data_IF_316357470189
#
_entry.id   IF_316357470189
#
_cell.length_a   1.000
_cell.length_b   1.000
_cell.length_c   1.000
_cell.angle_alpha   90.00
_cell.angle_beta   90.00
_cell.angle_gamma   90.00
#
_symmetry.space_group_name_H-M   'P 1'
#
loop_
_entity.id
_entity.type
_entity.pdbx_description
1 polymer ?
#
# COMPACT_ATOMS: atom_id res chain seq x y z
N UNK A 1 -0.37 -7.16 6.77
CA UNK A 1 0.31 -7.73 7.36
C UNK A 1 1.56 -7.48 8.16
N UNK A 2 0.87 -8.03 9.52
CA UNK A 2 1.92 -7.74 10.90
C UNK A 2 3.05 -7.60 10.83
N UNK A 3 4.06 -6.67 11.21
CA UNK A 3 5.23 -6.50 11.30
C UNK A 3 5.77 -6.36 9.94
N UNK A 4 5.20 -5.92 8.82
CA UNK A 4 5.06 -6.15 7.45
C UNK A 4 4.96 -4.76 6.94
N UNK A 5 3.34 -4.89 6.27
CA UNK A 5 2.84 -3.79 5.52
C UNK A 5 1.48 -3.62 5.82
N UNK A 6 0.64 -2.34 5.56
CA UNK A 6 -0.73 -2.64 4.97
C UNK A 6 -0.68 -1.85 3.60
N UNK A 7 -1.71 -2.86 2.49
CA UNK A 7 -1.59 -2.06 1.09
C UNK A 7 -2.93 -2.32 0.77
N UNK A 8 -3.17 -1.33 0.09
CA UNK A 8 -4.30 -0.39 -0.84
C UNK A 8 -4.14 -0.08 -2.34
N UNK A 9 -5.34 0.35 -2.37
CA UNK A 9 -5.27 0.93 -3.99
C UNK A 9 -5.55 0.42 -4.88
N UNK A 10 -6.63 -1.04 -5.01
CA UNK A 10 -6.82 -1.73 -6.42
C UNK A 10 -7.95 -1.02 -6.69
N UNK A 11 -8.14 -0.34 -7.25
CA UNK A 11 -9.50 0.45 -7.77
C UNK A 11 -10.04 -0.49 -8.74
N UNK A 12 -9.47 -1.56 -9.04
CA UNK A 12 -10.12 -2.57 -10.19
C UNK A 12 -11.36 -3.60 -9.16
N UNK A 13 -10.26 -4.62 -7.98
CA UNK A 13 -11.12 -5.39 -7.68
C UNK A 13 -11.22 -5.01 -5.93
N UNK A 14 -10.94 -3.83 -5.99
CA UNK A 14 -10.66 -3.82 -4.55
C UNK A 14 -11.86 -2.55 -4.28
N UNK A 15 -12.63 -2.43 -5.43
CA UNK A 15 -14.10 -2.01 -4.87
C UNK A 15 -15.06 -2.80 -3.77
N UNK A 16 -16.29 -2.14 -3.21
CA UNK A 16 -17.29 -3.11 -2.42
C UNK A 16 -17.83 -4.29 -2.92
N UNK A 17 -17.63 -3.52 -4.98
CA UNK A 17 -18.74 -4.54 -5.30
C UNK A 17 -17.74 -5.57 -5.73
N UNK A 18 -17.10 -5.52 -6.00
CA UNK A 18 -16.12 -6.56 -6.20
C UNK A 18 -14.91 -7.25 -5.41
N UNK A 19 -15.34 -7.08 -3.98
CA UNK A 19 -14.58 -7.63 -2.97
C UNK A 19 -14.42 -9.70 -3.41
N UNK A 20 -15.58 -9.48 -3.36
CA UNK A 20 -15.94 -11.46 -2.89
C UNK A 20 -15.99 -12.14 -4.59
N UNK A 21 -14.80 -11.49 -4.93
CA UNK A 21 -14.53 -12.09 -6.00
C UNK A 21 -13.18 -13.08 -6.82
N UNK A 22 -12.38 -13.02 -5.62
CA UNK A 22 -10.83 -13.28 -5.41
C UNK A 22 -10.17 -12.40 -5.60
N UNK A 23 -9.86 -11.44 -6.38
CA UNK A 23 -9.46 -11.01 -7.11
C UNK A 23 -8.58 -9.49 -6.73
N UNK A 24 -9.01 -9.51 -5.39
CA UNK A 24 -8.04 -8.43 -4.42
C UNK A 24 -6.65 -8.22 -4.43
N UNK A 25 -6.25 -7.37 -4.91
CA UNK A 25 -4.68 -7.33 -5.33
C UNK A 25 -4.03 -7.30 -6.55
N UNK A 26 -4.87 -7.91 -7.60
CA UNK A 26 -4.36 -8.03 -8.90
C UNK A 26 -4.49 -7.11 -10.12
N UNK A 27 -5.75 -6.00 -9.69
CA UNK A 27 -5.99 -5.24 -10.34
C UNK A 27 -5.70 -3.82 -10.50
N UNK A 28 -5.40 -3.00 -11.15
CA UNK A 28 -4.29 -1.45 -11.29
C UNK A 28 -5.83 -0.32 -12.06
N UNK A 29 -4.84 1.15 -12.25
CA UNK A 29 -5.93 1.81 -13.16
C UNK A 29 -5.71 1.56 -14.54
N UNK A 30 -5.57 0.72 -15.07
CA UNK A 30 -5.65 0.66 -16.75
C UNK A 30 -3.99 0.72 -17.36
N UNK A 31 -3.44 1.70 -16.73
CA UNK A 31 -1.86 1.40 -17.09
C UNK A 31 -0.81 1.07 -15.85
N UNK A 32 0.55 0.95 -16.46
CA UNK A 32 1.46 1.10 -15.80
C UNK A 32 2.46 2.05 -15.77
N UNK A 33 3.56 2.60 -15.29
CA UNK A 33 4.38 3.50 -15.19
C UNK A 33 5.96 2.74 -14.50
N UNK A 34 6.91 3.35 -15.16
CA UNK A 34 8.41 2.92 -14.82
C UNK A 34 8.80 3.66 -13.11
N UNK A 35 9.64 2.54 -12.50
CA UNK A 35 10.14 2.59 -11.21
C UNK A 35 10.67 4.25 -11.20
N UNK A 36 11.04 4.74 -9.99
CA UNK A 36 11.58 5.68 -9.68
C UNK A 36 13.05 5.40 -8.58
N UNK A 37 13.97 5.56 -9.13
CA UNK A 37 15.72 5.38 -8.09
C UNK A 37 15.19 5.79 -6.44
N UNK A 38 15.12 4.08 -5.68
CA UNK A 38 14.94 4.77 -4.52
C UNK A 38 15.89 5.24 -3.99
N UNK A 39 15.04 6.39 -3.12
CA UNK A 39 16.51 7.42 -2.43
C UNK A 39 16.50 7.45 -0.86
N UNK A 40 15.55 7.07 -0.67
CA UNK A 40 15.37 6.52 1.48
C UNK A 40 15.53 5.34 1.52
N UNK A 41 14.95 5.01 2.81
CA UNK A 41 14.76 3.39 3.24
C UNK A 41 13.45 3.46 3.73
N UNK A 42 12.65 1.71 3.86
CA UNK A 42 11.52 1.67 3.35
C UNK A 42 11.36 1.34 5.57
N UNK A 43 11.44 2.65 6.37
CA UNK A 43 11.35 2.95 7.57
C UNK A 43 9.64 2.58 8.03
N UNK A 44 9.15 2.47 9.61
CA UNK A 44 8.20 2.62 9.70
C UNK A 44 7.39 3.56 9.27
N UNK A 45 6.35 3.45 8.88
CA UNK A 45 5.16 4.92 7.81
C UNK A 45 5.66 5.21 6.09
N UNK A 46 6.55 4.47 6.12
CA UNK A 46 7.05 5.03 4.53
C UNK A 46 6.32 4.06 3.69
N UNK A 47 5.71 4.64 2.36
CA UNK A 47 5.22 4.86 1.36
C UNK A 47 5.38 5.01 0.06
N UNK A 48 4.86 3.29 -0.43
CA UNK A 48 5.40 3.72 -1.63
C UNK A 48 5.07 2.37 -2.48
N UNK A 49 4.92 2.40 -3.97
CA UNK A 49 4.02 1.60 -5.02
C UNK A 49 4.37 -0.21 -4.62
N UNK A 50 3.47 -0.49 -4.39
CA UNK A 50 3.70 -2.56 -5.01
C UNK A 50 3.89 -2.55 -6.26
N UNK A 51 4.07 -3.38 -7.09
CA UNK A 51 4.29 -3.60 -7.86
C UNK A 51 4.43 -5.11 -8.23
N UNK A 52 4.34 -5.80 -9.62
CA UNK A 52 4.67 -6.92 -10.14
C UNK A 52 6.20 -7.45 -11.26
N UNK A 53 7.03 -6.83 -10.72
CA UNK A 53 8.15 -6.65 -11.14
C UNK A 53 8.98 -5.42 -11.89
N UNK A 54 9.58 -4.85 -12.66
CA UNK A 54 9.74 -3.61 -12.74
C UNK A 54 8.93 -3.06 -13.93
N UNK A 55 8.98 -1.93 -13.19
CA UNK A 55 8.14 -1.23 -14.31
C UNK A 55 6.75 -1.33 -14.36
N UNK A 56 6.14 -1.69 -13.37
CA UNK A 56 4.86 -2.36 -13.40
C UNK A 56 4.16 -1.59 -12.28
N UNK A 57 4.33 -0.44 -11.81
CA UNK A 57 3.18 1.02 -10.72
C UNK A 57 2.53 0.87 -11.65
N UNK A 58 1.03 0.80 -10.67
CA UNK A 58 0.10 0.96 -10.82
C UNK A 58 -0.77 2.44 -10.45
N UNK A 59 -2.44 1.95 -8.99
CA UNK A 59 -2.42 2.21 -8.15
C UNK A 59 -2.43 2.04 -6.74
N UNK A 60 -1.79 0.51 -6.89
CA UNK A 60 -1.44 0.07 -5.50
C UNK A 60 -0.30 0.19 -4.72
N UNK A 61 -0.85 0.83 -3.38
CA UNK A 61 0.19 1.27 -2.39
C UNK A 61 0.46 0.48 -1.25
N UNK A 62 1.63 0.59 -0.60
CA UNK A 62 2.00 -0.06 0.93
C UNK A 62 2.63 0.88 1.76
N UNK A 63 1.82 0.82 3.12
CA UNK A 63 3.07 1.47 4.08
C UNK A 63 3.67 0.14 4.67
N UNK A 64 4.43 1.03 5.54
CA UNK A 64 5.69 -0.08 5.94
C UNK A 64 5.10 0.26 7.39
N UNK A 65 4.76 -1.19 8.59
CA UNK A 65 4.87 -0.66 9.72
C UNK A 65 5.67 -0.58 10.69
N UNK A 66 6.76 -1.47 9.98
CA UNK A 66 7.91 -1.58 10.59
C UNK A 66 8.85 -1.01 10.15
N UNK A 67 10.51 -0.92 10.23
CA UNK A 67 11.12 -0.56 9.43
C UNK A 67 11.87 -1.55 8.84
N UNK A 68 11.74 -1.99 7.58
CA UNK A 68 11.85 -2.75 6.56
C UNK A 68 13.26 -2.96 5.87
N UNK A 69 14.21 -2.14 6.15
CA UNK A 69 15.40 -1.48 5.92
C UNK A 69 16.39 -2.79 6.36
N UNK A 70 16.87 -3.10 4.81
CA UNK A 70 17.74 -4.52 4.87
C UNK A 70 16.78 -6.03 4.75
N UNK A 71 15.45 -5.86 5.00
CA UNK A 71 14.70 -6.67 4.59
C UNK A 71 13.88 -6.82 3.40
N UNK A 72 13.51 -5.62 3.24
CA UNK A 72 12.89 -5.18 1.80
C UNK A 72 13.75 -4.84 0.66
N UNK A 73 13.56 -5.54 -0.39
CA UNK A 73 14.60 -4.97 -1.63
C UNK A 73 14.12 -3.83 -2.11
N UNK A 74 14.90 -3.21 -2.48
CA UNK A 74 14.86 -1.62 -3.06
C UNK A 74 14.44 -1.75 -4.38
N UNK A 75 13.14 -2.25 -4.44
CA UNK A 75 12.40 -2.63 -5.80
C UNK A 75 11.04 -1.79 -5.86
N UNK A 76 10.84 -1.58 -4.95
CA UNK A 76 9.64 -0.16 -4.76
C UNK A 76 9.73 1.37 -4.71
N UNK A 77 9.18 1.78 -5.86
CA UNK A 77 9.06 3.26 -5.54
C UNK A 77 8.96 4.22 -4.59
N UNK A 78 10.04 4.32 -3.44
CA UNK A 78 9.40 5.33 -2.24
C UNK A 78 8.99 7.10 -2.63
N UNK A 79 7.97 7.14 -2.47
CA UNK A 79 7.11 8.34 -2.65
C UNK A 79 6.43 9.24 -1.68
N UNK A 80 6.52 8.82 -0.37
CA UNK A 80 5.68 10.00 0.50
C UNK A 80 6.26 9.11 1.84
N UNK A 81 6.06 9.32 2.76
CA UNK A 81 6.39 9.15 4.76
C UNK A 81 5.01 9.81 5.21
N UNK A 82 4.56 8.76 6.22
CA UNK A 82 3.22 9.04 7.08
C UNK A 82 4.13 9.91 8.20
N UNK A 83 3.04 11.16 7.95
CA UNK A 83 3.50 12.31 9.40
C UNK A 83 2.19 12.18 10.60
N UNK A 84 0.87 11.68 10.46
CA UNK A 84 0.28 11.41 11.37
C UNK A 84 -0.52 10.19 11.19
N UNK A 85 -0.70 9.64 12.15
CA UNK A 85 -2.26 8.88 12.28
C UNK A 85 -1.37 7.18 12.07
N UNK A 86 -0.08 7.04 12.27
CA UNK A 86 0.43 5.46 12.26
C UNK A 86 -0.25 4.85 13.67
N UNK A 87 -0.96 5.23 14.57
CA UNK A 87 -2.03 4.47 15.56
C UNK A 87 -2.99 4.13 14.28
N UNK A 88 -3.66 4.48 13.64
CA UNK A 88 -4.85 3.53 12.97
C UNK A 88 -4.19 2.75 12.08
N UNK A 89 -2.92 2.95 11.36
CA UNK A 89 -2.24 1.98 10.64
C UNK A 89 -1.59 0.75 11.47
N UNK A 90 -1.61 0.93 12.88
CA UNK A 90 -1.71 -0.24 13.70
C UNK A 90 -2.99 -1.01 13.84
N UNK A 91 -3.58 -0.12 14.26
CA UNK A 91 -5.39 -1.16 14.18
C UNK A 91 -6.01 -1.83 12.74
N UNK A 92 -5.39 -0.71 11.94
CA UNK A 92 -5.56 -1.91 10.57
C UNK A 92 -4.84 -2.44 10.61
N UNK A 93 -3.64 -3.03 10.57
CA UNK A 93 -2.51 -4.20 10.63
C UNK A 93 -3.01 -5.28 11.58
N UNK A 94 -3.56 -4.89 12.52
CA UNK A 94 -4.19 -5.83 14.11
C UNK A 94 -5.40 -6.58 13.75
N UNK A 95 -6.51 -6.20 12.53
CA UNK A 95 -7.59 -6.53 12.32
C UNK A 95 -7.23 -8.04 11.56
N UNK A 96 -8.16 -8.87 12.16
CA UNK A 96 -8.69 -10.29 11.56
C UNK A 96 -9.04 -10.17 10.13
N UNK A 97 -7.65 -11.00 9.79
CA UNK A 97 -7.33 -11.36 7.81
C UNK A 97 -7.21 -12.76 7.44
N UNK A 98 -7.89 -12.83 6.35
CA UNK A 98 -7.61 -14.59 6.11
C UNK A 98 -6.53 -14.61 5.73
N UNK A 99 -6.41 -16.24 4.98
CA UNK A 99 -5.49 -17.07 4.70
C UNK A 99 -4.35 -15.88 3.21
N UNK A 100 -5.10 -15.18 2.58
CA UNK A 100 -4.57 -14.14 1.92
C UNK A 100 -4.16 -12.59 2.36
N UNK A 101 -4.36 -12.53 3.32
CA UNK A 101 -4.31 -11.40 4.21
C UNK A 101 -4.79 -10.47 3.86
N UNK A 102 -6.41 -10.94 3.57
CA UNK A 102 -7.16 -9.83 3.43
C UNK A 102 -8.26 -9.83 4.29
N UNK A 103 -8.29 -8.58 4.95
CA UNK A 103 -9.27 -8.70 6.17
C UNK A 103 -10.55 -8.88 6.23
N UNK A 104 -11.21 -9.63 6.96
CA UNK A 104 -12.04 -10.26 7.41
C UNK A 104 -13.73 -9.31 6.87
N UNK A 105 -13.53 -7.82 8.01
CA UNK A 105 -14.25 -6.63 7.49
C UNK A 105 -13.18 -5.81 6.77
N UNK A 106 -13.60 -5.61 5.30
CA UNK A 106 -13.09 -4.53 4.60
C UNK A 106 -12.80 -2.85 5.11
N UNK A 107 -11.31 -2.61 5.60
CA UNK A 107 -11.23 -1.46 5.27
C UNK A 107 -10.95 -0.80 4.61
N UNK A 108 -12.18 0.49 4.15
CA UNK A 108 -12.21 1.74 3.32
C UNK A 108 -11.52 2.60 3.38
N UNK A 109 -10.91 2.97 2.22
CA UNK A 109 -10.71 4.55 1.96
C UNK A 109 -11.79 4.96 1.58
N UNK A 110 -12.43 6.09 2.19
CA UNK A 110 -13.58 6.70 1.96
C UNK A 110 -13.09 8.21 1.02
N UNK A 111 -12.51 8.58 1.40
CA UNK A 111 -11.63 9.78 0.41
C UNK A 111 -10.32 10.50 0.39
N UNK A 112 -9.63 10.47 -0.43
CA UNK A 112 -8.27 11.26 -0.47
C UNK A 112 -8.01 12.28 -0.87
N UNK A 113 -7.44 13.03 -0.20
CA UNK A 113 -7.00 14.64 -0.83
C UNK A 113 -5.95 14.61 -1.22
N UNK A 114 -5.64 15.22 -1.86
CA UNK A 114 -4.38 16.36 -2.70
C UNK A 114 -4.13 17.55 -2.30
N UNK A 115 -3.49 17.57 -1.19
CA UNK A 115 -3.05 19.14 -0.64
C UNK A 115 -2.15 19.58 -1.32
N UNK A 116 -2.17 21.40 -1.46
CA UNK A 116 -0.99 21.87 -1.88
C UNK A 116 0.13 21.52 -1.32
N UNK A 117 1.56 21.26 -1.65
CA UNK A 117 2.45 21.60 -0.81
C UNK A 117 2.93 22.59 0.26
N UNK A 118 3.05 22.62 1.61
CA UNK A 118 3.28 24.01 2.06
C UNK A 118 4.21 24.46 2.50
N UNK A 119 5.07 25.44 1.93
CA UNK A 119 6.12 26.26 1.70
C UNK A 119 6.85 26.36 3.22
#
# INVERSE_FOLDING_TARGET
IPGFVIQGGDGEHGKKSALNAGRVGTGGPGYKFADEPVKGDYLAGALAMANSGPNTNGSQFFICTDDLTGKLPRNYTLFGQVTKGMDVVAKIVSAPRNSRDLPDKPVAMTSINVLPDEA
#
